data_IF_567677561072
#
_entry.id   IF_567677561072
#
_cell.length_a   1.000
_cell.length_b   1.000
_cell.length_c   1.000
_cell.angle_alpha   90.00
_cell.angle_beta   90.00
_cell.angle_gamma   90.00
#
_symmetry.space_group_name_H-M   'P 1'
#
loop_
_entity.id
_entity.type
_entity.pdbx_description
1 polymer ?
#
# COMPACT_ATOMS: atom_id res chain seq x y z
N UNK A 1 -0.10 2.74 22.91
CA UNK A 1 -0.61 1.35 22.72
C UNK A 1 0.75 0.47 22.65
N UNK A 2 0.53 -1.05 23.28
CA UNK A 2 1.71 -2.02 23.37
C UNK A 2 1.49 -2.25 21.57
N UNK A 3 2.59 -3.24 21.03
CA UNK A 3 2.77 -3.36 19.73
C UNK A 3 1.53 -4.23 19.49
N UNK A 4 0.58 -4.88 20.10
CA UNK A 4 -0.05 -5.98 19.47
C UNK A 4 -1.45 -5.12 19.71
N UNK A 5 -1.81 -4.36 20.39
CA UNK A 5 -2.89 -3.24 20.68
C UNK A 5 -2.32 -2.57 19.04
N UNK A 6 -1.59 -1.86 18.94
CA UNK A 6 -1.01 -1.09 17.75
C UNK A 6 -1.40 -2.03 16.47
N UNK A 7 -0.86 -3.27 16.44
CA UNK A 7 -1.41 -4.34 15.02
C UNK A 7 -2.71 -4.21 15.01
N UNK A 8 -3.67 -4.38 15.83
CA UNK A 8 -5.09 -4.97 16.24
C UNK A 8 -5.60 -3.74 15.38
N UNK A 9 -5.10 -2.24 15.98
CA UNK A 9 -5.75 -0.89 15.87
C UNK A 9 -5.37 -0.64 13.97
N UNK A 10 -4.05 -0.98 14.00
CA UNK A 10 -3.74 -1.15 12.26
C UNK A 10 -4.77 -1.81 11.52
N UNK A 11 -5.16 -2.84 11.72
CA UNK A 11 -5.99 -4.13 11.23
C UNK A 11 -7.24 -3.87 10.98
N UNK A 12 -7.87 -2.91 12.16
CA UNK A 12 -9.00 -2.70 12.40
C UNK A 12 -9.56 -1.03 10.92
N UNK A 13 -8.57 -0.79 11.14
CA UNK A 13 -8.28 0.70 9.95
C UNK A 13 -8.18 1.00 8.87
N UNK A 14 -6.91 0.36 8.62
CA UNK A 14 -6.32 0.44 7.56
C UNK A 14 -5.31 -0.79 7.36
N UNK A 15 -4.41 -1.71 6.82
CA UNK A 15 -3.90 -2.61 6.57
C UNK A 15 -3.18 -3.60 7.53
N UNK A 16 -2.08 -3.02 8.31
CA UNK A 16 -1.66 -3.56 9.32
C UNK A 16 -0.52 -2.44 9.97
N UNK A 17 0.48 -2.69 10.61
CA UNK A 17 1.75 -1.69 10.97
C UNK A 17 2.52 -1.82 9.98
N UNK A 18 3.18 -0.47 10.14
CA UNK A 18 3.84 -0.52 8.98
C UNK A 18 5.61 -1.19 8.30
N UNK A 19 5.63 -1.57 7.06
CA UNK A 19 6.77 -2.50 6.65
C UNK A 19 7.73 -1.47 6.01
N UNK A 20 8.91 -1.61 6.42
CA UNK A 20 9.65 -0.97 6.07
C UNK A 20 10.88 -1.65 4.98
N UNK A 21 10.94 -1.95 3.37
CA UNK A 21 11.13 -2.71 2.92
C UNK A 21 12.55 -1.69 2.25
N UNK A 22 12.43 -0.90 1.82
CA UNK A 22 13.67 -0.11 1.34
C UNK A 22 14.05 1.15 1.91
N UNK A 23 15.07 2.13 1.50
CA UNK A 23 15.48 2.61 1.91
C UNK A 23 14.67 3.95 1.81
N UNK A 24 13.98 4.52 0.84
CA UNK A 24 13.37 5.24 0.67
C UNK A 24 11.87 5.22 1.25
N UNK A 25 11.41 3.92 1.65
CA UNK A 25 10.17 4.27 2.68
C UNK A 25 10.83 4.62 3.84
N UNK A 26 12.09 4.14 4.20
CA UNK A 26 12.59 4.13 5.53
C UNK A 26 12.44 6.21 5.66
N UNK A 27 12.87 6.93 4.66
CA UNK A 27 13.47 7.97 4.21
C UNK A 27 11.61 8.59 4.54
N UNK A 28 10.56 7.77 4.54
CA UNK A 28 9.35 9.01 4.36
C UNK A 28 8.81 8.87 5.74
N UNK A 29 9.24 7.19 6.61
CA UNK A 29 8.69 7.05 7.89
C UNK A 29 9.53 8.98 8.87
N UNK A 30 10.86 9.17 8.37
CA UNK A 30 11.21 9.80 9.11
C UNK A 30 11.12 11.13 8.72
N UNK A 31 10.58 11.60 7.69
CA UNK A 31 9.86 12.96 7.71
C UNK A 31 8.41 12.96 8.06
N UNK A 32 7.41 12.07 8.57
CA UNK A 32 6.31 11.94 9.16
C UNK A 32 6.26 11.57 10.59
N UNK A 33 7.46 11.26 11.14
CA UNK A 33 7.82 11.07 12.55
C UNK A 33 8.41 12.35 13.35
N UNK A 34 7.65 13.56 14.37
CA UNK A 34 8.47 14.14 14.73
C UNK A 34 9.42 13.63 15.72
N UNK A 35 10.60 14.37 15.88
CA UNK A 35 11.09 14.34 17.11
C UNK A 35 11.20 13.97 17.99
N UNK A 36 11.50 12.93 18.74
CA UNK A 36 11.61 12.42 20.23
C UNK A 36 10.12 11.92 20.20
N UNK A 37 10.14 11.42 19.24
CA UNK A 37 8.94 10.23 19.07
C UNK A 37 9.46 8.79 18.84
N UNK A 38 8.74 8.22 19.69
CA UNK A 38 9.12 6.50 19.25
C UNK A 38 8.00 5.99 18.54
N UNK A 39 7.85 5.57 17.45
CA UNK A 39 6.89 4.94 16.68
C UNK A 39 6.63 3.13 16.37
N UNK A 40 5.72 2.77 16.72
CA UNK A 40 6.07 1.13 16.33
C UNK A 40 5.81 1.02 14.76
N UNK A 41 6.34 -0.17 14.57
CA UNK A 41 6.46 -0.77 13.25
C UNK A 41 6.08 -2.37 13.39
N UNK A 42 6.23 -3.13 12.14
CA UNK A 42 5.14 -4.06 12.12
C UNK A 42 6.21 -5.49 12.15
N UNK A 43 7.98 -4.64 12.75
CA UNK A 43 8.84 -5.85 12.60
C UNK A 43 9.12 -6.27 13.96
N UNK A 44 9.05 -7.84 14.37
CA UNK A 44 9.10 -8.11 15.45
C UNK A 44 9.50 -9.56 15.68
N UNK A 45 9.59 -10.47 17.65
CA UNK A 45 10.21 -11.61 17.10
C UNK A 45 11.53 -11.80 17.01
N UNK A 46 12.31 -12.84 17.32
CA UNK A 46 13.22 -13.32 17.39
C UNK A 46 14.39 -13.23 16.01
N UNK A 47 13.72 -13.77 15.29
CA UNK A 47 13.33 -13.82 13.38
C UNK A 47 13.04 -13.06 12.73
N UNK A 48 12.94 -11.46 13.43
CA UNK A 48 12.92 -10.52 12.44
C UNK A 48 11.96 -10.69 11.25
N UNK A 49 10.63 -10.86 11.68
CA UNK A 49 9.44 -10.97 10.13
C UNK A 49 8.47 -9.62 10.81
N UNK A 50 8.36 -9.69 9.68
CA UNK A 50 7.11 -8.37 9.03
C UNK A 50 5.86 -8.84 9.79
N UNK A 51 4.37 -8.29 10.10
CA UNK A 51 3.28 -8.57 10.81
C UNK A 51 2.72 -8.75 9.67
N UNK A 52 3.14 -7.89 8.55
CA UNK A 52 2.07 -8.36 7.55
C UNK A 52 2.46 -9.61 6.43
N UNK A 53 3.19 -10.48 6.80
CA UNK A 53 4.14 -11.05 6.53
C UNK A 53 4.67 -11.30 4.81
N UNK A 54 5.07 -10.24 4.62
CA UNK A 54 5.69 -9.63 3.80
C UNK A 54 7.73 -9.82 4.08
N UNK A 55 8.21 -10.43 3.06
CA UNK A 55 9.57 -10.64 2.98
C UNK A 55 10.43 -9.66 2.78
N UNK A 56 11.31 -8.88 3.79
CA UNK A 56 12.42 -8.02 3.16
C UNK A 56 13.61 -8.35 4.51
N UNK A 57 14.54 -7.78 3.44
CA UNK A 57 16.05 -8.31 4.53
C UNK A 57 16.71 -6.79 4.52
N UNK A 58 16.01 -5.92 4.41
CA UNK A 58 16.10 -4.40 4.35
C UNK A 58 16.26 -3.82 5.98
N UNK A 59 16.95 -3.19 6.78
CA UNK A 59 17.64 -3.02 8.02
C UNK A 59 17.82 -1.45 8.09
N UNK A 60 17.21 -1.21 8.90
CA UNK A 60 17.96 0.37 9.69
C UNK A 60 17.96 0.54 11.08
N UNK A 61 18.95 -0.49 11.44
CA UNK A 61 19.05 -0.65 13.55
C UNK A 61 19.88 0.99 13.53
N UNK A 62 19.38 1.42 14.79
CA UNK A 62 20.35 2.56 15.14
C UNK A 62 21.44 1.68 15.86
N UNK A 63 22.73 2.42 16.05
CA UNK A 63 24.08 1.70 16.66
C UNK A 63 23.80 0.94 17.63
N UNK A 64 24.19 -0.46 17.65
CA UNK A 64 23.87 -1.41 19.24
C UNK A 64 22.99 -2.04 19.57
N UNK A 65 22.26 -2.36 17.91
CA UNK A 65 20.58 -2.58 17.55
C UNK A 65 21.11 -4.17 16.95
N UNK A 66 20.23 -5.04 16.92
CA UNK A 66 18.96 -5.19 17.78
C UNK A 66 19.70 -5.66 18.55
N UNK A 67 19.58 -5.37 20.04
CA UNK A 67 19.35 -6.00 21.75
C UNK A 67 17.95 -6.63 22.33
N UNK A 68 18.74 -7.46 22.87
CA UNK A 68 17.18 -8.28 23.51
C UNK A 68 17.04 -7.54 24.95
N UNK A 69 15.76 -7.26 24.83
CA UNK A 69 14.94 -6.64 26.09
C UNK A 69 15.21 -7.80 27.46
N UNK A 70 15.43 -9.12 27.29
CA UNK A 70 15.43 -9.90 27.86
C UNK A 70 14.26 -10.57 28.74
N UNK A 71 12.85 -10.00 28.11
CA UNK A 71 11.52 -10.25 28.71
C UNK A 71 10.90 -10.93 27.66
N UNK A 72 10.83 -11.41 26.71
CA UNK A 72 9.96 -12.54 26.10
C UNK A 72 10.97 -11.85 24.42
N UNK A 73 10.05 -11.75 23.35
CA UNK A 73 10.00 -11.60 22.12
C UNK A 73 10.40 -9.81 21.85
N UNK A 74 10.97 -9.39 21.28
CA UNK A 74 10.88 -7.98 21.02
C UNK A 74 10.25 -7.25 19.29
N UNK A 75 9.73 -5.91 19.85
CA UNK A 75 9.24 -5.93 18.88
C UNK A 75 10.20 -4.44 18.52
N UNK A 76 9.91 -3.77 17.40
CA UNK A 76 10.48 -2.39 16.41
C UNK A 76 9.94 -1.07 16.97
N UNK A 77 11.02 -0.07 17.46
CA UNK A 77 10.06 1.36 17.20
C UNK A 77 11.23 2.12 16.09
N UNK A 78 10.62 3.16 15.40
CA UNK A 78 11.56 4.06 14.97
C UNK A 78 12.08 5.10 15.66
N UNK A 79 13.55 5.00 15.99
CA UNK A 79 13.82 6.71 17.06
C UNK A 79 14.55 7.35 16.27
N UNK A 80 14.58 9.03 15.81
CA UNK A 80 15.24 9.34 15.14
C UNK A 80 15.15 8.88 13.67
N UNK A 81 14.91 8.13 13.17
CA UNK A 81 14.48 7.70 12.20
C UNK A 81 15.69 6.13 11.59
N UNK A 82 16.27 5.97 12.87
CA UNK A 82 16.87 4.54 12.77
C UNK A 82 15.94 3.37 13.99
N UNK A 83 16.30 1.96 13.68
CA UNK A 83 15.51 1.27 14.55
C UNK A 83 16.06 0.78 15.55
N UNK A 84 15.11 0.56 16.69
CA UNK A 84 15.54 0.04 18.32
C UNK A 84 14.71 -0.84 18.19
N UNK A 85 15.16 -2.02 18.86
CA UNK A 85 14.38 -3.01 19.87
C UNK A 85 13.55 -2.66 20.96
N UNK A 86 12.66 -3.35 21.58
CA UNK A 86 11.85 -2.33 22.51
C UNK A 86 11.08 -3.89 23.02
N UNK A 87 10.77 -3.85 24.27
CA UNK A 87 9.38 -5.30 24.93
C UNK A 87 8.20 -4.47 24.18
N UNK A 88 7.73 -5.57 23.89
CA UNK A 88 6.82 -5.07 23.45
C UNK A 88 5.69 -4.80 23.75
N UNK A 89 5.44 -5.03 25.50
CA UNK A 89 4.52 -4.59 26.29
C UNK A 89 4.22 -3.00 26.15
N UNK A 90 5.24 -2.25 25.86
CA UNK A 90 5.82 -1.17 26.05
C UNK A 90 4.29 -0.12 25.23
N UNK A 91 4.33 1.11 25.80
CA UNK A 91 3.37 1.55 25.16
C UNK A 91 4.08 3.12 24.51
N UNK A 92 3.82 2.80 23.09
CA UNK A 92 4.16 3.75 21.63
C UNK A 92 3.18 4.28 21.10
N UNK A 93 3.58 5.61 20.06
CA UNK A 93 2.60 5.25 19.24
C UNK A 93 2.56 4.74 17.91
N UNK A 94 1.74 4.94 17.00
CA UNK A 94 1.82 3.74 15.89
C UNK A 94 1.88 4.08 14.63
N UNK A 95 2.32 3.41 13.57
CA UNK A 95 2.59 4.06 11.76
C UNK A 95 1.86 2.92 11.58
N UNK A 96 0.31 3.33 10.74
CA UNK A 96 0.01 2.61 9.92
C UNK A 96 0.33 2.24 8.99
N UNK A 97 0.13 1.19 7.80
CA UNK A 97 0.40 1.34 6.32
C UNK A 97 -1.39 0.92 5.44
N UNK A 98 -1.53 1.46 4.71
CA UNK A 98 -2.70 1.14 4.20
C UNK A 98 -2.35 0.61 2.17
N UNK A 99 -2.56 -0.26 1.70
CA UNK A 99 -2.78 -0.92 0.76
C UNK A 99 -3.74 -0.17 -0.17
N UNK A 100 -3.76 0.55 -1.75
CA UNK A 100 -4.31 0.14 -2.59
C UNK A 100 -4.36 -0.59 -3.38
N UNK A 101 -5.44 -1.39 -2.79
CA UNK A 101 -5.66 -2.92 -3.52
C UNK A 101 -6.11 -2.39 -5.30
N UNK A 102 -5.45 -2.95 -5.89
CA UNK A 102 -5.75 -2.29 -7.23
C UNK A 102 -6.88 -3.66 -7.63
N UNK A 103 -7.92 -3.53 -8.21
CA UNK A 103 -8.85 -4.14 -8.97
C UNK A 103 -8.53 -3.93 -10.57
N UNK A 104 -8.46 -5.00 -11.22
CA UNK A 104 -8.74 -5.27 -12.53
C UNK A 104 -9.72 -5.99 -12.89
N UNK A 105 -10.82 -4.78 -13.47
CA UNK A 105 -11.60 -5.59 -14.71
C UNK A 105 -11.76 -5.44 -15.93
N UNK A 106 -11.78 -7.10 -16.65
CA UNK A 106 -11.57 -6.85 -17.74
C UNK A 106 -12.83 -6.88 -18.35
N UNK A 107 -13.39 -6.45 -18.99
CA UNK A 107 -14.95 -5.50 -20.44
C UNK A 107 -14.43 -6.09 -21.67
N UNK A 108 -15.43 -6.62 -21.98
CA UNK A 108 -15.14 -7.38 -23.55
C UNK A 108 -16.54 -7.24 -24.19
N UNK A 109 -16.68 -6.56 -25.31
CA UNK A 109 -18.40 -5.97 -25.82
C UNK A 109 -18.25 -5.55 -27.01
N UNK A 110 -19.11 -6.24 -27.76
CA UNK A 110 -19.15 -6.05 -29.42
C UNK A 110 -19.36 -4.66 -30.14
N UNK A 111 -19.37 -3.86 -29.30
CA UNK A 111 -19.25 -2.60 -29.68
C UNK A 111 -18.09 -2.08 -29.82
N UNK A 112 -17.51 -1.11 -30.42
CA UNK A 112 -16.04 -0.68 -30.37
C UNK A 112 -15.28 0.37 -29.34
N UNK A 113 -15.02 -0.48 -28.83
CA UNK A 113 -14.32 -0.36 -27.39
C UNK A 113 -13.32 1.16 -27.75
N UNK A 114 -12.15 1.28 -29.12
CA UNK A 114 -11.39 2.12 -29.14
C UNK A 114 -12.64 3.70 -29.55
N UNK A 115 -14.25 3.86 -29.20
CA UNK A 115 -14.98 4.70 -29.58
C UNK A 115 -14.41 5.96 -27.84
N UNK A 116 -13.76 7.21 -28.04
CA UNK A 116 -13.76 7.91 -26.72
C UNK A 116 -15.01 7.73 -25.99
N UNK A 117 -15.87 8.37 -26.84
CA UNK A 117 -17.82 8.18 -26.18
C UNK A 117 -18.22 6.79 -25.35
N UNK A 118 -17.87 5.95 -25.91
CA UNK A 118 -18.12 4.27 -25.29
C UNK A 118 -17.15 4.52 -24.03
N UNK A 119 -15.57 4.55 -23.91
CA UNK A 119 -15.02 4.91 -22.61
C UNK A 119 -15.40 5.37 -21.37
N UNK A 120 -15.94 7.08 -22.09
CA UNK A 120 -16.63 7.72 -21.13
C UNK A 120 -17.59 7.45 -20.30
N UNK A 121 -18.56 6.66 -21.19
CA UNK A 121 -19.94 6.15 -20.77
C UNK A 121 -19.59 4.93 -19.90
N UNK A 122 -18.94 4.39 -19.94
CA UNK A 122 -18.14 2.95 -19.11
C UNK A 122 -17.95 3.58 -17.62
N UNK A 123 -16.60 4.48 -18.07
CA UNK A 123 -16.44 5.39 -16.90
C UNK A 123 -16.94 5.80 -15.68
N UNK A 124 -17.77 6.85 -16.37
CA UNK A 124 -19.14 7.40 -15.68
C UNK A 124 -19.83 6.00 -14.84
N UNK A 125 -20.39 5.20 -15.46
CA UNK A 125 -21.33 4.32 -15.52
C UNK A 125 -20.50 3.60 -13.79
N UNK A 126 -19.04 3.24 -14.28
CA UNK A 126 -18.26 2.53 -12.95
C UNK A 126 -18.42 3.11 -11.69
N UNK A 127 -17.63 4.49 -11.60
CA UNK A 127 -18.06 5.85 -10.97
C UNK A 127 -18.79 5.32 -10.45
N UNK A 128 -20.28 6.04 -10.90
CA UNK A 128 -21.55 6.24 -9.84
C UNK A 128 -21.60 4.85 -9.70
N UNK A 129 -21.40 3.84 -10.02
CA UNK A 129 -21.79 2.47 -9.14
C UNK A 129 -20.72 2.05 -8.04
N UNK A 130 -19.56 2.66 -8.56
CA UNK A 130 -18.73 2.51 -7.23
C UNK A 130 -19.29 3.59 -5.94
N UNK A 131 -19.29 4.56 -6.28
CA UNK A 131 -19.78 5.81 -5.04
C UNK A 131 -21.01 5.11 -4.50
N UNK A 132 -22.20 4.77 -5.02
CA UNK A 132 -23.46 4.04 -4.69
C UNK A 132 -23.13 3.01 -3.59
N UNK A 133 -21.91 2.11 -3.73
CA UNK A 133 -21.38 1.27 -2.58
C UNK A 133 -20.76 1.59 -1.49
N UNK A 134 -20.48 3.04 -1.67
CA UNK A 134 -20.11 3.64 -0.73
C UNK A 134 -18.54 4.16 -0.59
N UNK A 135 -17.71 3.41 -2.12
CA UNK A 135 -16.47 3.53 -1.94
C UNK A 135 -16.27 5.08 -2.77
N UNK A 136 -15.53 6.01 -1.78
CA UNK A 136 -15.54 7.39 -2.06
C UNK A 136 -13.84 7.59 -2.94
N UNK A 137 -12.82 6.70 -2.05
CA UNK A 137 -11.52 7.04 -2.30
C UNK A 137 -11.00 5.93 -3.67
N UNK A 138 -11.57 6.18 -4.65
CA UNK A 138 -10.62 5.57 -5.97
C UNK A 138 -10.24 6.14 -7.20
N UNK A 139 -10.00 5.80 -7.94
CA UNK A 139 -9.15 6.41 -9.28
C UNK A 139 -9.39 5.27 -10.56
N UNK A 140 -10.01 5.40 -11.28
CA UNK A 140 -9.96 4.70 -12.56
C UNK A 140 -8.73 4.91 -13.26
N UNK A 141 -8.15 3.81 -14.42
CA UNK A 141 -7.57 3.81 -15.18
C UNK A 141 -7.30 2.68 -16.35
N UNK A 142 -8.01 3.30 -17.35
CA UNK A 142 -8.09 2.57 -18.49
C UNK A 142 -6.39 2.00 -19.14
N UNK A 143 -6.80 0.51 -19.69
CA UNK A 143 -5.43 -0.25 -20.42
C UNK A 143 -5.95 -0.78 -21.36
N UNK A 144 -6.11 -0.58 -22.58
CA UNK A 144 -6.07 -1.71 -23.66
C UNK A 144 -5.10 -2.20 -23.84
N UNK A 145 -5.99 -3.95 -23.31
CA UNK A 145 -5.07 -5.31 -24.30
C UNK A 145 -5.54 -5.35 -25.44
N UNK A 146 -3.97 -5.32 -25.90
CA UNK A 146 -4.35 -5.38 -26.98
C UNK A 146 -4.85 -7.23 -28.18
N UNK A 147 -5.80 -6.68 -28.63
CA UNK A 147 -6.12 -7.79 -30.09
C UNK A 147 -7.01 -6.84 -31.09
N UNK A 148 -6.66 -6.69 -32.21
CA UNK A 148 -6.95 -5.64 -33.34
C UNK A 148 -8.09 -6.27 -33.67
N UNK A 149 -9.35 -5.55 -33.97
CA UNK A 149 -10.97 -5.67 -34.34
C UNK A 149 -10.80 -5.50 -35.97
N UNK A 150 -10.86 -6.28 -36.50
CA UNK A 150 -10.97 -6.36 -38.01
C UNK A 150 -12.71 -6.30 -38.39
N UNK A 151 -12.90 -5.49 -38.59
CA UNK A 151 -13.85 -4.40 -39.65
C UNK A 151 -13.63 -4.04 -40.95
N UNK A 152 -14.25 -5.02 -41.99
CA UNK A 152 -13.53 -4.45 -43.44
C UNK A 152 -12.03 -4.34 -43.69
N UNK A 153 -11.45 -5.34 -43.27
CA UNK A 153 -10.13 -4.87 -43.87
C UNK A 153 -9.22 -3.84 -43.34
N UNK A 154 -10.03 -3.07 -42.19
CA UNK A 154 -9.23 -1.79 -41.50
C UNK A 154 -8.63 -2.34 -40.14
N UNK A 155 -7.19 -2.11 -40.03
CA UNK A 155 -6.82 -2.93 -38.60
C UNK A 155 -6.93 -1.34 -38.15
N UNK A 156 -8.20 -1.06 -37.11
CA UNK A 156 -8.16 0.36 -36.25
C UNK A 156 -7.25 0.00 -35.34
N UNK A 157 -6.02 0.22 -35.16
CA UNK A 157 -5.43 0.53 -34.17
C UNK A 157 -5.77 1.44 -32.97
N UNK A 158 -6.26 1.24 -32.08
CA UNK A 158 -6.67 2.65 -30.97
C UNK A 158 -5.43 3.06 -30.94
N UNK A 159 -5.20 4.24 -31.46
CA UNK A 159 -4.16 5.10 -31.06
C UNK A 159 -4.08 5.33 -29.39
N UNK A 160 -2.66 4.66 -29.04
CA UNK A 160 -2.52 4.59 -27.47
C UNK A 160 -2.92 5.80 -27.15
N UNK A 161 -4.24 5.79 -26.47
CA UNK A 161 -4.30 6.72 -25.65
C UNK A 161 -3.44 7.30 -24.39
N UNK A 162 -2.56 8.15 -24.60
CA UNK A 162 -1.82 9.47 -23.85
C UNK A 162 -3.01 8.78 -22.76
N UNK A 163 -2.15 8.53 -21.13
CA UNK A 163 -2.77 8.27 -20.56
C UNK A 163 -3.48 9.55 -19.69
N UNK A 164 -5.03 9.87 -20.03
CA UNK A 164 -5.75 11.12 -19.67
C UNK A 164 -5.70 11.19 -17.98
N UNK A 165 -4.68 11.97 -17.13
CA UNK A 165 -5.39 12.44 -16.55
C UNK A 165 -6.13 13.77 -16.50
N UNK A 166 -7.37 13.48 -15.42
CA UNK A 166 -7.76 14.74 -14.88
C UNK A 166 -7.26 14.04 -13.31
#
# INVERSE_FOLDING_TARGET
MNWVDAQQYCRERHTDLVSVRTSAENEEIQRMVPAGRLVWIGLFGDTWKWSDGRDSLFRYWLQGNPQSSGSGSDCVHVDGGAWRTQSCDSKSSVLCYYYKKRSVVKISSDVDMCDPAVQQQIQQQLETKMKSKGINDFKIRWRMSGKQVSHNNQIKQCAKSQAGEV
#
